data_IF_694525766625
#
_entry.id   IF_694525766625
#
_cell.length_a   1.000
_cell.length_b   1.000
_cell.length_c   1.000
_cell.angle_alpha   90.00
_cell.angle_beta   90.00
_cell.angle_gamma   90.00
#
_symmetry.space_group_name_H-M   'P 1'
#
loop_
_entity.id
_entity.type
_entity.pdbx_description
1 polymer ?
#
# COMPACT_ATOMS: atom_id res chain seq x y z
N UNK A 1 -3.86 48.14 11.75
CA UNK A 1 -4.97 46.64 11.01
C UNK A 1 -3.82 46.05 11.06
N UNK A 2 -3.02 44.94 11.10
CA UNK A 2 -1.53 44.05 10.63
C UNK A 2 -2.20 42.71 11.13
N UNK A 3 -3.21 41.85 10.76
CA UNK A 3 -3.93 40.77 11.04
C UNK A 3 -4.22 39.82 9.43
N UNK A 4 -4.24 40.62 8.18
CA UNK A 4 -4.67 40.24 7.24
C UNK A 4 -3.53 40.06 6.05
N UNK A 5 -2.11 39.30 7.01
CA UNK A 5 -1.15 38.47 5.66
C UNK A 5 -0.45 37.15 5.75
N UNK A 6 -1.14 36.53 6.25
CA UNK A 6 -0.55 35.06 6.54
C UNK A 6 -0.97 34.18 5.53
N UNK A 7 -1.64 34.01 4.45
CA UNK A 7 -2.00 33.12 4.19
C UNK A 7 -1.78 32.30 2.71
N UNK A 8 -0.55 33.13 2.07
CA UNK A 8 -0.48 33.32 0.83
C UNK A 8 0.76 32.44 0.14
N UNK A 9 1.68 31.85 1.48
CA UNK A 9 3.15 31.26 1.57
C UNK A 9 2.55 29.43 1.10
N UNK A 10 1.56 29.32 0.65
CA UNK A 10 2.04 27.54 0.45
C UNK A 10 1.66 27.00 -0.67
N UNK A 11 1.34 28.03 -2.13
CA UNK A 11 1.25 26.86 -3.33
C UNK A 11 2.48 27.20 -3.80
N UNK A 12 3.32 27.82 -3.89
CA UNK A 12 4.97 27.61 -4.12
C UNK A 12 5.47 26.34 -3.71
N UNK A 13 5.76 25.61 -2.54
CA UNK A 13 6.26 24.63 -1.90
C UNK A 13 5.62 23.00 -2.30
N UNK A 14 4.03 23.30 -2.69
CA UNK A 14 3.55 22.34 -3.18
C UNK A 14 4.12 22.74 -4.84
N UNK A 15 3.78 23.36 -5.41
CA UNK A 15 4.59 23.89 -7.10
C UNK A 15 5.56 23.31 -7.13
N UNK A 16 6.45 23.54 -6.20
CA UNK A 16 7.94 23.15 -6.10
C UNK A 16 7.89 21.43 -6.22
N UNK A 17 7.45 20.91 -5.18
CA UNK A 17 7.02 19.39 -4.70
C UNK A 17 6.98 19.04 -6.10
N UNK A 18 6.39 19.52 -7.05
CA UNK A 18 4.98 18.58 -8.19
C UNK A 18 6.15 18.69 -8.98
N UNK A 19 6.47 19.83 -9.80
CA UNK A 19 7.60 20.05 -10.30
C UNK A 19 8.92 19.29 -10.10
N UNK A 20 9.19 18.98 -8.88
CA UNK A 20 10.55 17.50 -8.58
C UNK A 20 9.84 15.78 -9.00
N UNK A 21 8.70 16.26 -8.63
CA UNK A 21 8.00 15.07 -8.84
C UNK A 21 7.99 14.86 -10.32
N UNK A 22 7.27 15.61 -11.14
CA UNK A 22 7.17 15.68 -12.53
C UNK A 22 8.86 15.57 -13.51
N UNK A 23 9.73 16.20 -13.28
CA UNK A 23 11.00 16.43 -13.82
C UNK A 23 11.97 14.93 -12.98
N UNK A 24 11.50 14.25 -11.98
CA UNK A 24 12.26 12.84 -12.15
C UNK A 24 11.43 11.96 -12.51
N UNK A 25 9.96 11.79 -12.98
CA UNK A 25 9.17 10.90 -13.31
C UNK A 25 9.60 11.23 -15.52
N UNK A 26 9.60 11.94 -15.77
CA UNK A 26 9.95 12.40 -16.97
C UNK A 26 11.47 12.41 -17.93
N UNK A 27 12.42 12.28 -16.77
CA UNK A 27 14.13 11.76 -16.91
C UNK A 27 14.15 10.77 -17.84
N UNK A 28 13.30 9.62 -17.62
CA UNK A 28 13.19 8.58 -18.39
C UNK A 28 13.13 8.68 -19.89
N UNK A 29 12.33 9.41 -19.82
CA UNK A 29 11.96 9.55 -21.38
C UNK A 29 12.93 10.43 -22.37
N UNK A 30 13.49 11.54 -21.20
CA UNK A 30 14.45 12.39 -22.11
C UNK A 30 16.30 11.48 -22.47
N UNK A 31 16.06 10.78 -22.26
CA UNK A 31 17.44 10.01 -23.29
C UNK A 31 18.53 9.33 -22.32
N UNK A 32 18.19 7.80 -22.15
CA UNK A 32 19.24 7.07 -21.57
C UNK A 32 18.34 5.23 -22.04
N UNK A 33 18.47 4.93 -23.43
CA UNK A 33 18.13 3.71 -23.91
C UNK A 33 19.03 2.70 -22.89
N UNK A 34 18.39 1.95 -21.49
CA UNK A 34 19.55 1.27 -20.84
C UNK A 34 19.07 1.53 -19.17
N UNK A 35 19.17 2.59 -18.68
CA UNK A 35 18.51 2.49 -17.15
C UNK A 35 17.44 1.56 -17.33
N UNK A 36 17.60 0.00 -16.92
CA UNK A 36 16.77 -0.69 -16.37
C UNK A 36 15.94 -0.39 -15.10
N UNK A 37 15.00 0.14 -14.90
CA UNK A 37 13.78 1.33 -13.80
C UNK A 37 14.01 -0.18 -12.54
N UNK A 38 14.92 -0.48 -11.88
CA UNK A 38 14.63 -1.05 -10.81
C UNK A 38 14.53 -0.98 -9.66
N UNK A 39 13.55 -1.39 -8.64
CA UNK A 39 12.95 -1.08 -7.41
C UNK A 39 14.07 -0.32 -6.81
N UNK A 40 15.11 -0.16 -6.46
CA UNK A 40 16.41 0.59 -6.11
C UNK A 40 16.24 2.69 -6.74
N UNK A 41 15.74 2.37 -8.04
CA UNK A 41 15.12 3.82 -8.32
C UNK A 41 14.35 4.61 -7.71
N UNK A 42 13.22 3.98 -7.66
CA UNK A 42 11.68 4.81 -6.92
C UNK A 42 12.37 4.79 -5.44
N UNK A 43 13.35 3.84 -4.87
CA UNK A 43 13.55 3.95 -3.28
C UNK A 43 14.80 5.32 -3.08
N UNK A 44 15.34 5.56 -3.87
CA UNK A 44 16.07 6.97 -4.70
C UNK A 44 15.42 8.42 -4.54
N UNK A 45 14.61 8.24 -5.65
CA UNK A 45 13.36 9.33 -5.14
C UNK A 45 12.54 9.57 -4.24
N UNK A 46 11.79 8.16 -3.87
CA UNK A 46 10.80 8.52 -2.45
C UNK A 46 11.04 9.07 -1.71
N UNK A 47 12.25 8.17 -1.05
CA UNK A 47 12.75 8.44 0.36
C UNK A 47 12.77 9.64 1.09
N UNK A 48 13.68 10.59 0.41
CA UNK A 48 13.81 12.26 0.54
C UNK A 48 12.45 12.92 0.87
N UNK A 49 10.97 12.45 0.22
CA UNK A 49 9.60 13.17 0.19
C UNK A 49 8.78 12.40 1.41
N UNK A 50 9.09 11.27 1.34
CA UNK A 50 8.50 10.37 2.83
C UNK A 50 9.09 10.76 3.91
N UNK A 51 10.66 10.87 3.75
CA UNK A 51 11.29 11.89 5.59
C UNK A 51 11.16 13.53 5.28
N UNK A 52 10.55 14.27 4.33
CA UNK A 52 9.97 15.37 4.72
C UNK A 52 8.52 15.41 4.80
N UNK A 53 7.84 14.46 4.16
CA UNK A 53 6.72 14.53 5.19
C UNK A 53 6.32 13.87 6.31
N UNK A 54 6.90 13.13 6.78
CA UNK A 54 7.38 12.55 8.08
C UNK A 54 7.56 13.84 9.18
N UNK A 55 8.75 14.66 9.03
CA UNK A 55 9.14 15.90 9.47
C UNK A 55 8.06 17.14 9.49
N UNK A 56 7.35 17.36 8.88
CA UNK A 56 6.50 17.91 8.29
C UNK A 56 4.82 17.43 9.19
N UNK A 57 4.77 16.44 9.48
CA UNK A 57 3.77 15.16 10.27
C UNK A 57 3.85 15.84 11.79
N UNK A 58 5.02 15.68 12.19
CA UNK A 58 5.82 15.44 13.47
C UNK A 58 5.33 17.02 13.60
N UNK A 59 5.75 18.21 13.14
CA UNK A 59 5.83 19.37 12.99
C UNK A 59 4.08 20.39 13.49
N UNK A 60 3.65 19.59 12.46
CA UNK A 60 2.00 19.91 12.51
C UNK A 60 1.27 18.93 13.09
N UNK A 61 1.98 18.01 13.83
CA UNK A 61 1.26 17.21 15.62
C UNK A 61 1.57 18.04 16.55
N UNK A 62 2.68 18.82 16.88
CA UNK A 62 2.53 20.14 17.81
C UNK A 62 1.90 21.29 18.22
N UNK A 63 1.12 21.23 17.23
CA UNK A 63 0.82 23.18 17.10
C UNK A 63 -0.58 23.11 17.76
N UNK A 64 -1.48 21.54 17.41
CA UNK A 64 -3.20 21.70 18.21
C UNK A 64 -3.21 20.85 19.43
N UNK A 65 -3.80 21.01 20.64
CA UNK A 65 -3.74 20.69 21.27
C UNK A 65 -4.46 19.41 21.47
N UNK A 66 -5.83 19.75 20.68
CA UNK A 66 -7.46 18.62 20.60
C UNK A 66 -7.29 18.18 20.24
N UNK A 67 -5.95 17.60 18.92
CA UNK A 67 -6.25 16.47 18.12
C UNK A 67 -4.43 15.40 18.29
N UNK A 68 -4.56 15.47 19.32
CA UNK A 68 -3.15 15.02 19.84
C UNK A 68 -2.90 13.17 19.66
N UNK A 69 -3.82 13.18 19.99
CA UNK A 69 -4.41 11.20 20.06
C UNK A 69 -4.48 10.44 18.80
N UNK A 70 -5.71 11.08 17.45
CA UNK A 70 -5.74 10.80 16.43
C UNK A 70 -4.41 10.77 16.19
N UNK A 71 -3.16 12.17 16.12
CA UNK A 71 -2.09 12.52 15.32
C UNK A 71 -1.18 11.34 15.73
N UNK A 72 -1.42 10.73 16.71
CA UNK A 72 -0.53 9.91 17.32
C UNK A 72 -0.18 8.63 16.54
N UNK A 73 -2.04 8.00 16.20
CA UNK A 73 -2.30 7.05 15.67
C UNK A 73 -1.59 6.93 14.20
N UNK A 74 -2.31 8.41 13.51
CA UNK A 74 -1.56 8.51 12.02
C UNK A 74 0.06 8.63 11.97
N UNK A 75 0.73 9.08 13.31
CA UNK A 75 2.05 8.52 12.93
C UNK A 75 2.22 6.84 12.89
N UNK A 76 2.18 6.40 13.83
CA UNK A 76 2.26 5.07 14.29
C UNK A 76 1.59 3.94 12.60
N UNK A 77 0.70 4.73 11.88
CA UNK A 77 0.26 4.08 11.19
C UNK A 77 1.25 4.35 9.83
N UNK A 78 1.49 5.21 9.68
CA UNK A 78 2.83 5.87 9.03
C UNK A 78 3.69 5.22 8.88
N UNK A 79 4.27 4.66 10.28
CA UNK A 79 5.72 3.95 10.26
C UNK A 79 5.40 2.71 10.12
N UNK A 80 4.42 1.93 10.31
CA UNK A 80 3.86 0.48 9.89
C UNK A 80 4.04 0.46 8.45
N UNK A 81 3.11 1.53 8.11
CA UNK A 81 3.10 1.54 6.34
C UNK A 81 4.61 1.52 5.90
N UNK A 82 5.46 2.48 6.37
CA UNK A 82 6.63 2.85 5.69
C UNK A 82 7.71 1.62 5.98
N UNK A 83 7.58 0.48 7.11
CA UNK A 83 8.17 -0.40 7.56
C UNK A 83 7.84 -2.00 6.78
N UNK A 84 6.40 -1.76 5.97
CA UNK A 84 6.04 -2.35 5.09
C UNK A 84 6.48 -2.54 4.10
N UNK A 85 6.25 -0.89 3.32
CA UNK A 85 6.85 -0.92 1.70
C UNK A 85 8.58 -1.47 2.11
N UNK A 86 9.35 -0.75 2.97
CA UNK A 86 10.61 -0.53 3.36
C UNK A 86 11.38 -2.10 3.37
N UNK A 87 10.34 -2.99 3.86
CA UNK A 87 10.07 -4.69 4.08
C UNK A 87 9.97 -5.29 2.55
N UNK A 88 8.88 -5.35 1.82
CA UNK A 88 9.10 -5.64 0.17
C UNK A 88 9.72 -5.53 -0.90
N UNK A 89 10.97 -4.52 -0.40
CA UNK A 89 11.97 -4.20 -0.85
C UNK A 89 13.05 -5.29 -1.06
N UNK A 90 13.09 -5.86 0.00
CA UNK A 90 13.93 -6.99 0.52
C UNK A 90 13.45 -8.19 -0.33
N UNK A 91 12.60 -8.40 -0.71
CA UNK A 91 12.15 -9.43 -1.64
C UNK A 91 12.96 -10.07 -2.96
N UNK A 92 12.55 -11.33 -3.11
CA UNK A 92 13.47 -11.96 -3.86
C UNK A 92 12.55 -12.56 -4.96
N UNK A 93 12.94 -13.10 -6.40
CA UNK A 93 12.66 -13.93 -7.18
C UNK A 93 13.41 -14.72 -8.08
N UNK A 94 12.97 -15.96 -8.46
CA UNK A 94 13.14 -17.01 -8.94
C UNK A 94 12.45 -17.42 -10.00
N UNK A 95 13.21 -17.60 -11.35
CA UNK A 95 11.91 -18.57 -12.29
C UNK A 95 13.45 -20.12 -12.67
N UNK A 96 12.46 -20.92 -12.68
CA UNK A 96 13.09 -21.95 -12.83
C UNK A 96 11.90 -23.29 -13.48
N UNK A 97 12.73 -24.31 -14.61
CA UNK A 97 12.01 -24.99 -15.00
C UNK A 97 11.46 -26.41 -14.34
N UNK A 98 11.06 -27.02 -13.94
CA UNK A 98 11.12 -28.00 -12.83
C UNK A 98 10.44 -29.19 -13.04
N UNK A 99 11.25 -30.48 -13.07
CA UNK A 99 10.69 -31.71 -13.06
C UNK A 99 9.64 -32.39 -11.98
N UNK A 100 8.54 -33.37 -11.76
CA UNK A 100 8.13 -33.76 -10.94
C UNK A 100 9.74 -34.10 -10.26
N UNK A 101 9.15 -33.71 -8.67
CA UNK A 101 9.96 -33.69 -7.69
C UNK A 101 11.02 -32.88 -7.40
N UNK A 102 11.23 -31.86 -8.50
CA UNK A 102 12.62 -30.85 -8.62
C UNK A 102 12.14 -29.66 -7.73
N UNK A 103 12.65 -29.06 -7.26
CA UNK A 103 12.60 -27.63 -6.15
C UNK A 103 13.19 -26.67 -6.64
N UNK A 104 12.78 -25.64 -6.38
CA UNK A 104 13.59 -24.31 -6.19
C UNK A 104 13.55 -23.34 -5.13
N UNK A 105 14.26 -23.09 -4.62
CA UNK A 105 14.61 -22.13 -3.82
C UNK A 105 14.78 -20.26 -3.53
N UNK A 106 14.08 -19.61 -2.60
CA UNK A 106 13.70 -18.74 -2.75
C UNK A 106 13.88 -18.01 -1.51
N UNK A 107 14.79 -16.77 -1.00
CA UNK A 107 14.51 -15.84 0.28
C UNK A 107 14.32 -16.91 1.12
N UNK A 108 14.55 -18.14 1.50
CA UNK A 108 14.24 -19.02 2.23
C UNK A 108 13.29 -19.83 2.25
N UNK A 109 12.17 -19.37 1.32
CA UNK A 109 11.14 -20.54 0.84
C UNK A 109 11.35 -21.53 -0.56
N UNK A 110 10.96 -22.68 -0.53
CA UNK A 110 11.27 -23.64 -1.30
C UNK A 110 10.14 -24.40 -1.80
N UNK A 111 9.87 -23.85 -2.99
CA UNK A 111 8.68 -24.75 -4.32
C UNK A 111 8.88 -25.84 -4.38
N UNK A 112 8.54 -26.88 -4.27
CA UNK A 112 8.96 -28.06 -5.19
C UNK A 112 7.58 -28.19 -6.26
N UNK A 113 7.79 -29.49 -7.36
CA UNK A 113 7.15 -29.34 -8.26
C UNK A 113 6.44 -30.60 -7.96
N UNK A 114 5.42 -31.23 -7.57
CA UNK A 114 4.66 -32.90 -7.83
C UNK A 114 4.13 -33.33 -8.62
N UNK A 115 3.90 -32.14 -9.86
CA UNK A 115 3.52 -32.82 -10.94
C UNK A 115 2.48 -31.65 -11.46
N UNK A 116 2.26 -31.87 -12.78
CA UNK A 116 1.07 -31.15 -13.80
C UNK A 116 -0.09 -32.21 -13.94
N UNK A 117 -1.30 -31.03 -13.69
CA UNK A 117 -2.67 -31.92 -14.13
C UNK A 117 -3.81 -31.20 -15.39
N UNK A 118 -4.69 -31.55 -16.05
CA UNK A 118 -5.13 -30.96 -17.10
C UNK A 118 -6.63 -31.20 -16.35
N UNK A 119 -7.23 -30.10 -15.54
CA UNK A 119 -8.75 -29.93 -15.06
C UNK A 119 -9.60 -28.75 -15.78
N UNK A 120 -10.52 -29.07 -15.38
CA UNK A 120 -11.88 -27.81 -15.73
C UNK A 120 -11.76 -27.33 -14.38
N UNK A 121 -11.60 -25.53 -14.33
CA UNK A 121 -11.54 -24.70 -13.78
C UNK A 121 -12.98 -23.77 -14.13
N UNK A 122 -14.19 -23.88 -13.06
CA UNK A 122 -15.00 -23.08 -13.59
C UNK A 122 -15.34 -23.36 -15.42
N UNK A 123 -15.55 -24.88 -15.78
CA UNK A 123 -16.54 -25.32 -16.74
C UNK A 123 -15.24 -24.88 -17.75
N UNK A 124 -14.17 -24.79 -17.64
CA UNK A 124 -13.10 -23.98 -18.54
C UNK A 124 -11.68 -25.07 -18.48
N UNK A 125 -11.40 -25.78 -19.42
CA UNK A 125 -10.09 -26.42 -19.61
C UNK A 125 -9.27 -25.67 -18.80
N UNK A 126 -8.27 -26.17 -17.77
CA UNK A 126 -6.70 -25.56 -17.25
C UNK A 126 -5.66 -26.05 -17.06
N UNK A 127 -5.05 -26.01 -17.30
CA UNK A 127 -3.35 -26.78 -16.84
C UNK A 127 -3.08 -25.96 -15.61
N UNK A 128 -2.90 -27.03 -14.44
CA UNK A 128 -2.36 -26.59 -13.54
C UNK A 128 -1.15 -27.29 -12.96
N UNK A 129 -0.21 -26.36 -12.75
CA UNK A 129 0.88 -27.37 -11.65
C UNK A 129 0.32 -27.22 -10.19
N UNK A 130 0.78 -28.64 -9.78
CA UNK A 130 0.52 -28.92 -8.46
C UNK A 130 2.39 -28.86 -7.94
N UNK A 131 1.76 -27.83 -6.64
CA UNK A 131 3.20 -27.29 -6.13
C UNK A 131 3.16 -26.93 -4.59
N UNK A 132 4.23 -27.73 -3.91
CA UNK A 132 3.98 -27.92 -2.48
C UNK A 132 5.01 -26.59 -1.85
N UNK A 133 4.62 -25.80 -1.03
CA UNK A 133 5.56 -24.55 -0.78
C UNK A 133 6.40 -25.24 0.75
N UNK A 134 7.50 -25.16 1.09
CA UNK A 134 8.10 -25.35 2.40
C UNK A 134 8.86 -24.09 2.76
N UNK A 135 9.45 -24.65 4.11
CA UNK A 135 10.61 -23.31 4.80
C UNK A 135 11.41 -24.15 5.69
N UNK A 136 12.20 -24.60 5.24
CA UNK A 136 13.05 -25.91 5.95
C UNK A 136 12.34 -26.90 5.55
N UNK A 137 12.00 -28.17 6.37
CA UNK A 137 10.67 -29.32 6.33
C UNK A 137 9.81 -29.13 6.61
N UNK A 138 9.53 -27.97 6.97
CA UNK A 138 8.13 -27.87 7.38
C UNK A 138 6.91 -27.36 5.89
N UNK A 139 5.86 -28.41 5.72
CA UNK A 139 5.41 -27.66 4.63
C UNK A 139 4.21 -26.78 5.20
N UNK A 140 3.99 -25.70 4.55
CA UNK A 140 3.57 -24.81 4.78
C UNK A 140 2.15 -24.24 3.66
N UNK A 141 1.87 -24.79 2.55
CA UNK A 141 0.81 -24.89 1.78
C UNK A 141 1.19 -25.76 0.46
N UNK A 142 0.18 -25.75 -0.17
CA UNK A 142 0.07 -26.51 -1.47
C UNK A 142 -0.45 -25.43 -2.51
N UNK A 143 0.25 -25.00 -3.46
CA UNK A 143 -0.13 -24.28 -4.52
C UNK A 143 -0.46 -25.00 -5.81
N UNK A 144 -1.40 -24.12 -6.16
CA UNK A 144 -2.04 -24.28 -7.52
C UNK A 144 -1.84 -23.51 -8.53
N UNK A 145 -0.70 -23.19 -9.30
CA UNK A 145 -0.69 -21.81 -9.85
C UNK A 145 -1.29 -22.65 -11.24
N UNK A 146 -2.12 -21.82 -12.74
CA UNK A 146 -2.40 -22.55 -13.73
C UNK A 146 -2.67 -21.61 -14.72
N UNK A 147 -3.38 -22.46 -15.63
CA UNK A 147 -3.50 -21.71 -17.33
C UNK A 147 -4.65 -21.82 -17.65
N UNK A 148 -5.77 -21.14 -17.72
CA UNK A 148 -7.15 -21.63 -17.78
C UNK A 148 -7.46 -20.63 -19.58
N UNK A 149 -7.83 -21.65 -20.33
CA UNK A 149 -8.10 -21.21 -21.30
C UNK A 149 -9.58 -20.85 -21.21
N UNK A 150 -10.07 -19.42 -22.47
CA UNK A 150 -10.92 -19.08 -22.77
C UNK A 150 -11.47 -18.97 -24.63
N UNK A 151 -11.94 -20.20 -24.85
CA UNK A 151 -12.03 -20.32 -26.13
C UNK A 151 -12.96 -19.46 -26.96
N UNK A 152 -13.83 -18.66 -25.86
CA UNK A 152 -14.63 -17.62 -26.98
C UNK A 152 -14.03 -16.67 -27.03
N UNK A 153 -12.98 -16.23 -26.81
CA UNK A 153 -12.03 -15.51 -26.40
C UNK A 153 -10.48 -15.21 -27.46
N UNK A 154 -10.18 -16.56 -27.52
CA UNK A 154 -9.19 -16.79 -27.81
C UNK A 154 -8.08 -16.71 -27.09
N UNK A 155 -8.35 -16.61 -25.63
CA UNK A 155 -7.28 -16.30 -24.73
C UNK A 155 -6.82 -17.52 -23.81
N UNK A 156 -5.52 -17.52 -23.67
CA UNK A 156 -4.90 -18.31 -22.02
C UNK A 156 -4.85 -17.82 -20.88
N UNK A 157 -5.46 -17.44 -20.00
CA UNK A 157 -4.91 -16.50 -18.84
C UNK A 157 -3.80 -17.07 -17.97
N UNK A 158 -3.22 -16.32 -16.91
CA UNK A 158 -2.47 -17.52 -15.89
C UNK A 158 -3.17 -16.51 -14.61
N UNK A 159 -3.79 -18.25 -13.71
CA UNK A 159 -3.87 -17.76 -12.79
C UNK A 159 -2.63 -18.24 -11.67
N UNK A 160 -2.58 -16.98 -10.92
CA UNK A 160 -1.36 -16.88 -10.35
C UNK A 160 -1.81 -17.56 -8.51
N UNK A 161 -0.55 -18.67 -8.06
CA UNK A 161 -1.17 -19.23 -6.67
C UNK A 161 -0.16 -17.99 -5.30
N UNK A 162 -0.86 -17.64 -4.86
CA UNK A 162 -0.24 -16.96 -3.52
C UNK A 162 -0.85 -17.34 -1.96
N UNK A 163 -0.08 -17.63 -1.22
CA UNK A 163 0.32 -17.87 -0.01
C UNK A 163 0.64 -16.50 0.85
N UNK A 164 -0.22 -15.31 1.37
CA UNK A 164 0.21 -14.57 2.54
C UNK A 164 0.26 -14.84 3.37
N UNK A 165 1.33 -13.79 4.71
CA UNK A 165 1.92 -14.62 5.63
C UNK A 165 2.06 -13.13 6.20
N UNK A 166 1.99 -12.67 7.36
CA UNK A 166 2.69 -11.64 8.21
C UNK A 166 4.08 -11.23 7.99
N UNK A 167 5.14 -12.37 8.17
CA UNK A 167 6.19 -12.66 7.54
C UNK A 167 6.73 -12.14 6.11
N UNK A 168 5.88 -13.04 4.88
CA UNK A 168 6.25 -12.85 3.63
C UNK A 168 5.34 -13.31 2.62
N UNK A 169 4.87 -12.75 1.88
CA UNK A 169 4.06 -13.29 0.98
C UNK A 169 4.84 -13.93 -0.44
N UNK A 170 4.25 -15.09 -0.46
CA UNK A 170 4.29 -15.66 -1.62
C UNK A 170 3.91 -15.92 -2.50
N UNK A 171 4.46 -15.92 -4.09
CA UNK A 171 3.56 -15.43 -5.09
C UNK A 171 4.41 -16.87 -6.19
N UNK A 172 3.68 -17.43 -6.97
CA UNK A 172 4.16 -18.69 -8.01
C UNK A 172 2.94 -18.42 -9.00
N UNK A 173 3.69 -17.82 -10.35
CA UNK A 173 3.49 -17.91 -11.27
C UNK A 173 3.68 -18.87 -12.66
N UNK A 174 2.65 -19.75 -12.75
CA UNK A 174 2.80 -20.97 -14.13
C UNK A 174 2.97 -20.08 -15.30
N UNK A 175 3.96 -20.37 -16.52
CA UNK A 175 4.26 -19.90 -17.32
C UNK A 175 4.24 -20.69 -18.22
N UNK A 176 4.61 -22.21 -18.31
CA UNK A 176 4.31 -23.29 -18.97
C UNK A 176 4.72 -24.41 -18.36
N UNK A 177 3.86 -25.38 -18.82
CA UNK A 177 3.92 -26.84 -17.64
C UNK A 177 3.75 -27.98 -19.86
N UNK A 178 4.34 -29.14 -19.77
CA UNK A 178 3.98 -29.67 -20.50
C UNK A 178 3.53 -31.41 -20.04
N UNK A 179 3.00 -32.53 -20.85
CA UNK A 179 2.68 -33.68 -20.82
C UNK A 179 3.42 -34.57 -19.69
N UNK A 180 4.97 -34.37 -19.30
CA UNK A 180 5.64 -34.74 -18.82
C UNK A 180 5.78 -34.51 -17.09
N UNK A 181 4.91 -33.80 -16.85
CA UNK A 181 5.10 -32.71 -15.55
C UNK A 181 5.43 -31.57 -15.31
N UNK A 182 6.74 -31.66 -16.29
CA UNK A 182 7.52 -30.29 -15.99
C UNK A 182 7.01 -29.11 -16.52
N UNK A 183 7.38 -28.24 -15.15
CA UNK A 183 6.66 -26.87 -15.13
C UNK A 183 7.82 -25.69 -15.17
N UNK A 184 7.59 -24.78 -15.48
CA UNK A 184 8.31 -23.12 -15.60
C UNK A 184 7.62 -22.49 -14.95
N UNK A 185 8.10 -22.50 -13.79
CA UNK A 185 7.35 -21.21 -12.59
C UNK A 185 7.99 -20.22 -12.38
N UNK A 186 7.29 -19.39 -11.91
CA UNK A 186 8.22 -18.02 -11.46
C UNK A 186 7.85 -17.44 -9.91
N UNK A 187 8.61 -17.21 -8.84
CA UNK A 187 8.63 -17.41 -7.72
C UNK A 187 8.84 -16.34 -7.10
N UNK A 188 7.97 -15.57 -6.70
CA UNK A 188 8.37 -14.06 -6.02
C UNK A 188 7.92 -14.43 -4.25
N UNK A 189 8.82 -13.44 -3.99
CA UNK A 189 8.56 -13.55 -2.18
C UNK A 189 8.68 -12.00 -1.68
N UNK A 190 7.75 -11.90 -1.10
CA UNK A 190 7.63 -10.01 -0.49
C UNK A 190 7.87 -10.34 0.67
N UNK A 191 8.70 -9.88 1.35
CA UNK A 191 8.53 -9.58 2.90
C UNK A 191 7.37 -8.42 3.50
N UNK A 192 6.80 -8.48 4.50
CA UNK A 192 6.08 -7.73 5.15
C UNK A 192 4.96 -6.75 4.63
N UNK A 193 4.69 -7.86 2.95
CA UNK A 193 3.72 -6.77 2.05
C UNK A 193 2.06 -6.64 3.38
N UNK A 194 1.91 -7.40 4.04
CA UNK A 194 0.50 -7.13 4.71
C UNK A 194 0.30 -5.97 5.41
N UNK A 195 1.87 -5.76 6.10
CA UNK A 195 2.03 -4.33 6.94
C UNK A 195 1.28 -3.03 6.19
N UNK A 196 1.68 -3.04 5.13
CA UNK A 196 1.62 -1.80 4.03
C UNK A 196 -0.53 -1.79 4.21
N UNK A 197 -1.12 -2.69 4.26
CA UNK A 197 -2.66 -2.72 4.75
C UNK A 197 -2.77 -2.18 5.62
N UNK A 198 -1.76 -2.59 6.92
CA UNK A 198 -1.83 -2.58 8.24
C UNK A 198 -1.66 -1.30 8.36
N UNK A 199 -0.36 -0.36 8.28
CA UNK A 199 -0.83 0.61 8.35
C UNK A 199 -1.69 1.94 7.20
N UNK A 200 -2.11 1.53 6.05
CA UNK A 200 -2.81 1.78 5.60
C UNK A 200 -4.48 2.21 6.70
N UNK A 201 -4.58 0.83 7.23
CA UNK A 201 -6.19 0.63 7.84
C UNK A 201 -5.71 1.48 8.99
N UNK A 202 -4.60 1.75 10.01
CA UNK A 202 -4.48 2.63 10.71
C UNK A 202 -4.41 4.60 10.77
N UNK A 203 -3.68 4.41 9.35
CA UNK A 203 -3.97 6.20 9.07
C UNK A 203 -5.68 6.13 8.66
N UNK A 204 -6.44 5.33 7.70
CA UNK A 204 -8.08 5.51 8.16
C UNK A 204 -8.37 5.33 9.44
N UNK A 205 -8.31 4.84 10.32
CA UNK A 205 -9.14 4.47 11.42
C UNK A 205 -8.92 6.21 12.22
N UNK A 206 -7.45 6.63 12.13
CA UNK A 206 -6.97 7.58 12.37
C UNK A 206 -7.67 9.36 12.06
N UNK A 207 -8.01 8.89 10.79
CA UNK A 207 -8.63 10.36 10.05
C UNK A 207 -10.25 9.87 10.32
N UNK A 208 -10.92 9.00 10.39
CA UNK A 208 -11.96 8.50 10.97
C UNK A 208 -12.31 9.09 12.04
N UNK A 209 -11.20 8.79 13.36
CA UNK A 209 -11.83 9.37 14.66
C UNK A 209 -11.03 10.92 14.51
N UNK A 210 -10.80 11.34 14.06
CA UNK A 210 -9.85 12.64 13.94
C UNK A 210 -11.60 13.33 13.88
N UNK A 211 -12.11 12.85 12.30
CA UNK A 211 -13.04 13.84 11.82
C UNK A 211 -14.28 13.50 12.84
N UNK A 212 -14.68 12.41 13.78
CA UNK A 212 -15.41 12.22 14.81
C UNK A 212 -15.29 13.51 16.25
N UNK A 213 -13.52 13.66 16.56
CA UNK A 213 -13.43 14.57 17.37
C UNK A 213 -13.99 16.05 17.03
N UNK A 214 -13.90 16.55 15.39
CA UNK A 214 -14.36 18.23 15.37
C UNK A 214 -15.51 17.45 15.19
N UNK A 215 -16.22 16.38 14.42
CA UNK A 215 -18.00 17.19 14.64
C UNK A 215 -18.25 17.25 16.27
N UNK A 216 -17.62 16.60 17.10
CA UNK A 216 -18.29 16.59 18.37
C UNK A 216 -17.78 17.96 18.99
N UNK A 217 -16.59 18.72 18.69
CA UNK A 217 -16.48 19.83 19.12
C UNK A 217 -17.11 20.75 18.41
N UNK A 218 -17.38 20.76 17.35
CA UNK A 218 -18.29 21.84 16.72
C UNK A 218 -19.90 21.55 17.08
N UNK A 219 -20.60 20.27 17.62
CA UNK A 219 -21.18 20.79 18.13
C UNK A 219 -22.05 20.81 19.44
N UNK A 220 -20.50 21.16 20.96
CA UNK A 220 -20.92 21.62 21.67
C UNK A 220 -20.74 23.51 21.84
N UNK A 221 -19.83 23.77 20.55
CA UNK A 221 -19.73 25.36 20.04
C UNK A 221 -20.89 26.21 19.58
N UNK A 222 -21.81 25.36 19.13
CA UNK A 222 -22.93 25.70 18.58
C UNK A 222 -23.81 26.74 19.84
N UNK A 223 -24.45 25.85 20.81
CA UNK A 223 -25.46 26.09 21.63
C UNK A 223 -25.32 27.26 22.37
N UNK A 224 -23.65 27.39 22.47
CA UNK A 224 -22.93 29.09 23.39
C UNK A 224 -22.80 30.27 22.68
N UNK A 225 -22.89 29.95 21.20
CA UNK A 225 -22.98 31.30 20.24
C UNK A 225 -24.31 31.83 20.17
N UNK A 226 -25.66 31.29 19.94
CA UNK A 226 -27.41 31.39 20.08
C UNK A 226 -27.30 31.95 21.31
N UNK A 227 -27.09 31.17 22.71
CA UNK A 227 -27.87 32.14 23.76
C UNK A 227 -26.63 33.57 24.59
N UNK A 228 -25.45 33.59 23.32
CA UNK A 228 -25.02 34.57 23.51
C UNK A 228 -25.72 35.76 22.78
N UNK A 229 -25.95 35.66 21.53
CA UNK A 229 -26.62 35.88 20.67
C UNK A 229 -27.79 36.68 21.12
N UNK A 230 -28.89 35.79 21.53
CA UNK A 230 -29.92 36.39 21.92
C UNK A 230 -29.96 37.28 23.55
N UNK A 231 -28.83 37.10 24.30
CA UNK A 231 -28.88 37.68 25.24
C UNK A 231 -28.26 39.16 24.98
N UNK A 232 -27.63 39.44 23.54
CA UNK A 232 -26.78 40.79 23.40
C UNK A 232 -28.29 41.33 22.54
N UNK A 233 -28.79 40.64 21.97
CA UNK A 233 -29.99 41.30 21.30
C UNK A 233 -31.12 41.92 22.12
N UNK A 234 -31.40 41.08 23.23
CA UNK A 234 -32.40 41.40 24.45
C UNK A 234 -31.61 43.13 24.78
N UNK A 235 -30.22 42.83 25.46
CA UNK A 235 -29.55 44.13 26.15
C UNK A 235 -29.90 45.45 25.51
N UNK A 236 -29.39 45.10 23.98
CA UNK A 236 -29.54 46.52 22.95
C UNK A 236 -31.08 46.79 22.96
N UNK A 237 -32.02 45.99 23.08
CA UNK A 237 -33.20 46.67 22.48
C UNK A 237 -33.53 47.61 23.98
N UNK A 238 -33.38 47.03 25.32
CA UNK A 238 -33.59 47.81 26.15
C UNK A 238 -33.13 49.35 26.39
N UNK A 239 -31.86 49.06 25.93
CA UNK A 239 -31.03 50.30 25.56
C UNK A 239 -31.47 51.60 24.66
N UNK A 240 -32.45 51.29 24.18
CA UNK A 240 -32.96 51.89 22.85
C UNK A 240 -34.47 52.96 23.73
N UNK A 241 -34.87 52.49 24.49
CA UNK A 241 -36.33 52.56 24.80
C UNK A 241 -35.93 53.66 26.00
N UNK A 242 -35.27 54.09 26.52
CA UNK A 242 -34.74 54.88 27.47
C UNK A 242 -33.98 56.26 27.40
#
# INVERSE_FOLDING_TARGET
GRRARAVHAQPWLVGGALLVVLLGTLRPLAGAAGVAVDGSFFARFVAPFALAAAALVVVAGAVRPSLRRPGHLAHAGFLVLLAGVLGTTTGASASATLDPGDAVSVAGWTVRNEGVTVERVRDRDAVVAELTLLRGDDEKARLRPGRVAYPERGLLLAETALRSSPLADVQVVLHSADDTGRALVEVHVRPFLVWVWWGGLLLAASAAWAAVVAARAAQVTAPRAEVQRATSSSSSSSSSVA
#
